data_IF_187191072676
#
_entry.id   IF_187191072676
#
_cell.length_a   1.000
_cell.length_b   1.000
_cell.length_c   1.000
_cell.angle_alpha   90.00
_cell.angle_beta   90.00
_cell.angle_gamma   90.00
#
_symmetry.space_group_name_H-M   'P 1'
#
loop_
_entity.id
_entity.type
_entity.pdbx_description
1 polymer ?
#
# COMPACT_ATOMS: atom_id res chain seq x y z
N UNK A 1 17.14 3.57 14.41
CA UNK A 1 16.73 3.11 13.62
C UNK A 1 16.04 2.24 14.06
N UNK A 2 16.04 2.47 13.86
CA UNK A 2 15.39 1.95 13.55
C UNK A 2 14.86 1.01 13.47
N UNK A 3 15.02 1.09 13.19
CA UNK A 3 14.81 0.31 12.99
C UNK A 3 14.47 -0.19 13.54
N UNK A 4 14.12 0.35 13.56
CA UNK A 4 14.20 -0.72 13.80
C UNK A 4 13.11 -0.91 13.36
N UNK A 5 13.00 -0.45 13.48
CA UNK A 5 11.92 -1.11 13.78
C UNK A 5 11.82 -2.55 12.91
N UNK A 6 12.76 -2.13 12.58
CA UNK A 6 12.55 -2.38 12.38
C UNK A 6 13.12 -3.98 11.50
N UNK A 7 13.26 -3.53 10.60
CA UNK A 7 13.38 -4.78 9.51
C UNK A 7 12.52 -5.09 9.26
N UNK A 8 11.54 -4.93 9.67
CA UNK A 8 10.01 -6.10 9.12
C UNK A 8 9.21 -5.20 7.50
N UNK A 9 9.28 -5.34 7.13
CA UNK A 9 9.06 -4.96 5.49
C UNK A 9 7.41 -5.39 5.17
N UNK A 10 6.93 -4.89 4.44
CA UNK A 10 5.43 -6.04 3.57
C UNK A 10 5.62 -5.51 2.07
N UNK A 11 5.50 -6.68 1.51
CA UNK A 11 5.58 -6.13 0.20
C UNK A 11 4.23 -5.92 -0.51
N UNK A 12 3.33 -5.09 -1.36
CA UNK A 12 2.28 -4.92 -1.42
C UNK A 12 1.93 -5.09 -3.22
N UNK A 13 1.01 -5.13 -3.66
CA UNK A 13 0.84 -5.32 -5.55
C UNK A 13 -0.51 -4.78 -5.44
N UNK A 14 -1.14 -3.75 -6.16
CA UNK A 14 -1.76 -2.90 -6.97
C UNK A 14 -2.74 -4.26 -7.89
N UNK A 15 -3.44 -4.84 -7.65
CA UNK A 15 -4.76 -5.74 -8.21
C UNK A 15 -5.67 -5.04 -9.03
N UNK A 16 -6.18 -3.61 -8.46
CA UNK A 16 -7.34 -2.88 -9.24
C UNK A 16 -7.33 -1.43 -8.93
N UNK A 17 -8.06 -1.18 -9.89
CA UNK A 17 -8.17 0.18 -9.98
C UNK A 17 -8.66 1.33 -9.21
N UNK A 18 -8.71 2.56 -8.43
CA UNK A 18 -9.80 3.23 -7.94
C UNK A 18 -10.70 3.97 -8.65
N UNK A 19 -11.97 3.90 -8.40
CA UNK A 19 -13.14 4.26 -9.07
C UNK A 19 -12.52 6.10 -9.13
N UNK A 20 -13.09 6.04 -10.05
CA UNK A 20 -12.57 7.71 -10.68
C UNK A 20 -13.40 8.57 -9.67
N UNK A 21 -14.37 8.19 -8.89
CA UNK A 21 -15.12 8.79 -8.08
C UNK A 21 -14.78 8.93 -7.09
N UNK A 22 -13.81 8.37 -6.34
CA UNK A 22 -13.18 7.96 -5.29
C UNK A 22 -11.39 8.13 -5.40
N UNK A 23 -11.45 9.51 -5.00
CA UNK A 23 -9.93 10.52 -4.86
C UNK A 23 -9.38 9.93 -3.27
N UNK A 24 -10.14 9.42 -2.63
CA UNK A 24 -9.24 9.18 -1.33
C UNK A 24 -8.44 7.79 -1.78
N UNK A 25 -8.85 6.68 -2.23
CA UNK A 25 -8.39 5.82 -2.65
C UNK A 25 -7.05 5.97 -3.42
N UNK A 26 -7.18 6.68 -4.40
CA UNK A 26 -6.15 7.81 -5.02
C UNK A 26 -5.39 8.02 -4.54
N UNK A 27 -5.44 8.98 -3.39
CA UNK A 27 -4.22 9.19 -2.72
C UNK A 27 -3.59 8.24 -1.60
N UNK A 28 -4.51 7.29 -1.06
CA UNK A 28 -3.71 6.10 -0.22
C UNK A 28 -2.92 5.53 -1.64
N UNK A 29 -3.14 5.10 -2.40
CA UNK A 29 -2.25 3.94 -3.39
C UNK A 29 -0.72 4.95 -4.10
N UNK A 30 -1.44 6.05 -3.88
CA UNK A 30 -0.14 7.44 -4.47
C UNK A 30 1.02 7.25 -3.18
N UNK A 31 0.44 7.38 -2.49
CA UNK A 31 0.96 7.30 -0.94
C UNK A 31 1.81 6.28 -0.69
N UNK A 32 1.13 5.08 -0.74
CA UNK A 32 1.92 3.56 -0.86
C UNK A 32 2.77 3.75 -1.95
N UNK A 33 2.99 4.67 -3.24
CA UNK A 33 3.79 4.19 -4.17
C UNK A 33 3.53 3.25 -5.40
N UNK A 34 1.86 2.75 -5.22
CA UNK A 34 1.53 2.24 -6.06
C UNK A 34 0.92 3.23 -7.30
N UNK A 35 -0.47 3.10 -7.63
CA UNK A 35 -1.09 3.68 -8.73
C UNK A 35 -0.91 3.55 -10.14
N UNK A 36 -0.69 2.37 -10.36
CA UNK A 36 -0.40 1.47 -10.84
C UNK A 36 -0.61 -0.21 -11.13
N UNK A 37 -1.19 -0.76 -12.48
CA UNK A 37 -1.77 -1.81 -12.07
C UNK A 37 -0.59 -2.99 -12.14
N UNK A 38 -0.54 -3.68 -11.15
CA UNK A 38 0.15 -5.16 -10.97
C UNK A 38 2.08 -4.21 -10.36
N UNK A 39 1.66 -3.21 -10.45
CA UNK A 39 3.17 -2.48 -9.25
C UNK A 39 3.39 -2.92 -7.89
N UNK A 40 4.55 -2.96 -7.70
CA UNK A 40 4.57 -3.78 -6.06
C UNK A 40 5.87 -2.69 -5.75
N UNK A 41 5.86 -2.63 -4.17
CA UNK A 41 6.41 -1.87 -3.41
C UNK A 41 6.51 -2.69 -2.61
N UNK A 42 7.61 -2.21 -1.52
CA UNK A 42 7.97 -3.15 -0.16
C UNK A 42 8.20 -1.92 0.50
N UNK A 43 7.50 -1.83 1.79
CA UNK A 43 7.16 -0.76 2.63
C UNK A 43 7.57 -1.14 4.35
N UNK A 44 7.65 -0.57 4.94
CA UNK A 44 8.04 -0.80 6.41
C UNK A 44 6.48 -1.27 6.66
N UNK A 45 6.98 -2.18 7.31
CA UNK A 45 5.65 -2.78 8.17
C UNK A 45 5.43 -2.00 9.73
N UNK A 46 4.61 -0.80 9.34
CA UNK A 46 4.38 -0.03 10.46
C UNK A 46 2.47 0.00 10.43
N UNK A 47 2.44 0.26 11.61
CA UNK A 47 0.63 0.71 11.96
C UNK A 47 0.14 1.71 10.77
N UNK A 48 0.51 2.67 10.59
CA UNK A 48 0.34 3.70 9.54
C UNK A 48 0.38 3.08 8.08
N UNK A 49 1.26 2.46 7.66
CA UNK A 49 1.36 1.65 6.24
C UNK A 49 0.51 0.91 6.48
N UNK A 50 -0.20 -0.08 7.63
CA UNK A 50 -1.22 -1.19 7.52
C UNK A 50 -2.39 0.01 7.19
N UNK A 51 -2.78 0.70 8.00
CA UNK A 51 -3.71 1.36 8.16
C UNK A 51 -4.19 1.74 6.63
N UNK A 52 -3.20 2.94 6.14
CA UNK A 52 -3.06 2.46 4.42
C UNK A 52 -3.70 1.75 3.84
N UNK A 53 -3.16 0.50 3.94
CA UNK A 53 -3.28 -0.45 3.03
C UNK A 53 -4.84 -0.90 3.70
N UNK A 54 -5.38 -1.04 4.84
CA UNK A 54 -6.45 -1.33 5.06
C UNK A 54 -7.73 -0.34 4.09
N UNK A 55 -7.27 0.55 3.83
CA UNK A 55 -7.89 1.36 2.94
C UNK A 55 -8.84 1.20 1.81
N UNK A 56 -7.26 0.58 1.48
CA UNK A 56 -7.43 0.03 -0.22
C UNK A 56 -7.20 -1.69 -0.26
N UNK A 57 -7.52 -2.40 0.45
CA UNK A 57 -7.21 -3.67 0.58
C UNK A 57 -8.24 -4.06 -0.36
N UNK A 58 -9.52 -4.16 -1.04
CA UNK A 58 -9.79 -4.22 -2.05
C UNK A 58 -8.85 -4.15 -3.58
N UNK A 59 -8.26 -3.62 -3.32
CA UNK A 59 -7.55 -2.95 -4.53
C UNK A 59 -5.41 -3.32 -4.48
N UNK A 60 -5.35 -3.94 -3.15
CA UNK A 60 -4.16 -4.41 -3.06
C UNK A 60 -3.85 -5.27 -2.32
N UNK A 61 -3.22 -5.95 -2.82
CA UNK A 61 -2.28 -7.79 -2.04
C UNK A 61 -1.48 -7.51 -1.62
N UNK A 62 -1.08 -8.57 -0.44
CA UNK A 62 0.31 -8.28 0.34
C UNK A 62 0.83 -9.55 -0.38
N UNK A 63 1.97 -9.58 -0.68
CA UNK A 63 2.30 -10.69 -1.67
C UNK A 63 3.86 -11.37 -1.28
N UNK A 64 4.34 -10.88 -0.21
CA UNK A 64 5.42 -11.63 0.80
C UNK A 64 4.90 -12.37 2.04
#
# INVERSE_FOLDING_TARGET
MADAASGKTVTVEQIGSPLRRDPRQRKTLVGLGLNKMNRRRTLEDTPAIRGMIAKVAHLVRVVD
#
